data_IF_967548397888
#
_entry.id   IF_967548397888
#
_cell.length_a   1.000
_cell.length_b   1.000
_cell.length_c   1.000
_cell.angle_alpha   90.00
_cell.angle_beta   90.00
_cell.angle_gamma   90.00
#
_symmetry.space_group_name_H-M   'P 1'
#
loop_
_entity.id
_entity.type
_entity.pdbx_description
1 polymer ?
#
# COMPACT_ATOMS: atom_id res chain seq x y z
N UNK A 1 -2.96 -49.44 -17.02
CA UNK A 1 -3.77 -48.72 -16.53
C UNK A 1 -2.51 -47.84 -15.52
N UNK A 2 -1.94 -46.94 -15.73
CA UNK A 2 -0.85 -45.84 -14.91
C UNK A 2 -1.40 -44.51 -15.06
N UNK A 3 -1.68 -44.05 -14.24
CA UNK A 3 -2.01 -42.46 -14.46
C UNK A 3 -1.23 -41.54 -14.39
N UNK A 4 0.19 -41.34 -15.68
CA UNK A 4 0.67 -39.99 -15.47
C UNK A 4 -0.11 -38.61 -14.64
N UNK A 5 0.80 -37.67 -13.52
CA UNK A 5 0.78 -36.63 -13.31
C UNK A 5 0.50 -35.22 -14.45
N UNK A 6 -0.66 -34.95 -14.23
CA UNK A 6 -1.02 -33.80 -14.72
C UNK A 6 -0.20 -32.91 -14.15
N UNK A 7 0.72 -31.58 -14.71
CA UNK A 7 1.59 -30.68 -14.54
C UNK A 7 0.33 -29.42 -14.08
N UNK A 8 0.02 -29.20 -13.21
CA UNK A 8 -0.88 -28.22 -13.23
C UNK A 8 0.30 -26.83 -12.85
N UNK A 9 -0.05 -25.75 -13.91
CA UNK A 9 1.27 -24.64 -13.94
C UNK A 9 0.56 -23.85 -12.36
N UNK A 10 1.20 -23.04 -11.93
CA UNK A 10 1.05 -22.21 -10.72
C UNK A 10 0.33 -21.56 -11.12
N UNK A 11 -1.14 -21.35 -10.92
CA UNK A 11 -2.17 -20.12 -10.98
C UNK A 11 -1.38 -19.49 -10.86
N UNK A 12 -1.61 -18.25 -11.82
CA UNK A 12 -0.68 -16.74 -11.52
C UNK A 12 -2.76 -16.13 -11.74
N UNK A 13 -2.46 -15.52 -10.34
CA UNK A 13 -4.11 -15.36 -9.75
C UNK A 13 -4.44 -13.93 -10.82
N UNK A 14 -3.95 -13.79 -11.34
CA UNK A 14 -4.39 -12.60 -12.96
C UNK A 14 -3.61 -12.80 -14.07
N UNK A 15 -3.94 -13.05 -14.88
CA UNK A 15 -3.42 -14.05 -15.97
C UNK A 15 -2.51 -12.15 -16.98
N UNK A 16 -2.79 -11.08 -16.70
CA UNK A 16 -1.80 -10.40 -17.37
C UNK A 16 -0.26 -10.13 -16.95
N UNK A 17 0.56 -9.26 -17.64
CA UNK A 17 1.76 -8.96 -16.98
C UNK A 17 1.48 -7.54 -16.08
N UNK A 18 2.34 -8.06 -15.16
CA UNK A 18 2.06 -6.90 -13.61
C UNK A 18 2.43 -5.43 -14.24
N UNK A 19 1.83 -4.17 -14.50
CA UNK A 19 1.67 -2.99 -14.61
C UNK A 19 2.86 -2.39 -13.83
N UNK A 20 4.40 -2.48 -14.31
CA UNK A 20 5.03 -1.96 -13.17
C UNK A 20 5.51 -0.16 -13.44
N UNK A 21 5.88 0.23 -12.05
CA UNK A 21 6.45 1.83 -12.33
C UNK A 21 7.57 2.04 -11.43
N UNK A 22 8.01 3.11 -11.61
CA UNK A 22 9.33 3.40 -11.30
C UNK A 22 9.39 3.69 -9.79
N UNK A 23 10.06 2.79 -8.67
CA UNK A 23 9.90 2.51 -7.57
C UNK A 23 10.10 3.70 -6.41
N UNK A 24 11.27 4.69 -6.66
CA UNK A 24 11.32 5.54 -5.92
C UNK A 24 10.54 6.92 -6.30
N UNK A 25 10.65 7.17 -7.56
CA UNK A 25 9.14 8.35 -7.87
C UNK A 25 8.21 8.20 -7.59
N UNK A 26 7.57 6.99 -7.53
CA UNK A 26 6.20 6.60 -6.75
C UNK A 26 5.56 6.32 -5.83
N UNK A 27 6.94 5.79 -4.74
CA UNK A 27 6.84 6.40 -3.66
C UNK A 27 7.02 7.35 -2.72
N UNK A 28 8.26 8.37 -3.49
CA UNK A 28 8.18 9.65 -3.04
C UNK A 28 6.79 10.72 -3.04
N UNK A 29 6.56 10.21 -4.52
CA UNK A 29 4.89 10.74 -4.84
C UNK A 29 3.85 9.90 -3.48
N UNK A 30 3.84 9.02 -3.40
CA UNK A 30 2.73 8.65 -1.82
C UNK A 30 3.64 9.05 -0.65
N UNK A 31 4.41 10.32 -0.70
CA UNK A 31 4.69 10.76 0.61
C UNK A 31 5.85 9.62 1.59
N UNK A 32 6.31 8.86 0.78
CA UNK A 32 7.30 8.10 1.80
C UNK A 32 8.68 8.66 1.34
N UNK A 33 9.49 8.02 2.64
CA UNK A 33 10.90 8.34 2.10
C UNK A 33 11.61 7.05 1.96
N UNK A 34 12.30 7.43 0.78
CA UNK A 34 13.04 5.67 -0.08
C UNK A 34 14.42 6.17 0.22
N UNK A 35 15.26 5.44 0.64
CA UNK A 35 16.60 4.84 0.76
C UNK A 35 17.13 3.50 0.22
N UNK A 36 18.54 3.76 -0.53
CA UNK A 36 19.24 2.46 -0.71
C UNK A 36 20.72 2.02 0.07
N UNK A 37 19.99 0.96 0.61
CA UNK A 37 21.53 0.59 0.80
C UNK A 37 22.44 -0.12 0.05
N UNK A 38 23.40 0.03 -0.03
CA UNK A 38 24.21 -0.44 -1.32
C UNK A 38 25.04 -1.56 -0.42
N UNK A 39 25.17 -1.37 0.91
CA UNK A 39 25.77 -2.60 1.46
C UNK A 39 25.38 -3.68 1.50
N UNK A 40 24.00 -3.89 2.04
CA UNK A 40 22.73 -4.52 1.88
C UNK A 40 22.35 -4.99 0.46
N UNK A 41 22.23 -4.27 -0.47
CA UNK A 41 21.71 -4.10 -1.35
C UNK A 41 20.00 -4.69 -1.18
N UNK A 42 19.48 -3.36 -0.42
CA UNK A 42 18.18 -3.25 -0.49
C UNK A 42 17.36 -1.87 -0.38
N UNK A 43 16.42 -1.37 -0.55
CA UNK A 43 15.93 -0.39 -0.21
C UNK A 43 14.91 -0.33 1.16
N UNK A 44 15.12 0.81 1.68
CA UNK A 44 14.39 1.20 3.06
C UNK A 44 13.58 2.15 3.12
N UNK A 45 12.03 1.76 3.28
CA UNK A 45 11.24 3.03 2.70
C UNK A 45 10.66 3.17 4.27
N UNK A 46 10.17 4.72 4.31
CA UNK A 46 9.71 4.66 5.28
C UNK A 46 8.39 6.09 5.21
N UNK A 47 7.06 5.19 5.79
CA UNK A 47 5.91 6.39 5.63
C UNK A 47 5.24 6.30 6.70
N UNK A 48 4.86 7.12 8.04
CA UNK A 48 4.43 7.55 8.95
C UNK A 48 4.76 6.07 10.29
N UNK A 49 4.21 5.12 10.28
CA UNK A 49 4.33 4.00 11.40
C UNK A 49 5.19 3.20 10.72
N UNK A 50 5.18 2.82 9.12
CA UNK A 50 5.64 1.82 8.65
C UNK A 50 6.98 1.81 8.03
N UNK A 51 7.82 1.05 8.65
CA UNK A 51 9.14 1.09 8.20
C UNK A 51 9.42 -0.64 7.58
N UNK A 52 9.64 -0.30 6.33
CA UNK A 52 9.82 -1.45 4.85
C UNK A 52 10.88 -1.54 4.42
N UNK A 53 11.49 -2.61 4.32
CA UNK A 53 12.85 -3.53 3.71
C UNK A 53 12.65 -4.22 2.98
N UNK A 54 12.75 -3.92 1.52
CA UNK A 54 12.66 -4.97 -0.16
C UNK A 54 14.20 -4.72 -0.36
N UNK A 55 14.43 -6.45 -0.64
CA UNK A 55 15.50 -6.45 -1.97
C UNK A 55 15.14 -6.66 -3.07
N UNK A 56 15.56 -5.88 -4.03
CA UNK A 56 15.09 -6.22 -5.36
C UNK A 56 15.80 -8.04 -5.69
N UNK A 57 15.18 -8.54 -7.28
CA UNK A 57 14.69 -9.55 -6.95
C UNK A 57 14.34 -11.08 -5.74
N UNK A 58 14.17 -10.52 -5.21
CA UNK A 58 13.16 -10.90 -3.68
C UNK A 58 11.47 -11.11 -3.98
N UNK A 59 11.28 -12.14 -3.50
CA UNK A 59 9.02 -12.07 -3.08
C UNK A 59 9.00 -11.57 -1.81
N UNK A 60 9.91 -11.61 -0.91
CA UNK A 60 9.98 -10.91 0.51
C UNK A 60 9.94 -9.89 0.59
N UNK A 61 9.64 -9.12 1.78
CA UNK A 61 9.70 -7.98 2.01
C UNK A 61 9.27 -8.07 3.47
N UNK A 62 10.23 -7.33 4.55
CA UNK A 62 10.27 -7.08 5.84
C UNK A 62 9.42 -5.89 5.77
N UNK A 63 8.05 -5.79 6.84
CA UNK A 63 7.74 -4.48 7.50
C UNK A 63 7.15 -4.89 8.89
N UNK A 64 7.66 -3.51 9.52
CA UNK A 64 8.16 -3.55 10.84
C UNK A 64 8.13 -5.09 11.56
N UNK A 65 9.31 -5.80 10.52
CA UNK A 65 9.87 -6.43 11.28
C UNK A 65 9.18 -7.96 10.99
N UNK A 66 8.62 -8.04 10.22
CA UNK A 66 7.49 -8.96 10.18
C UNK A 66 7.63 -9.05 8.54
N UNK A 67 7.83 -10.86 7.78
CA UNK A 67 8.11 -10.79 6.55
C UNK A 67 6.53 -10.78 5.70
N UNK A 68 6.73 -10.14 4.56
CA UNK A 68 5.94 -10.06 3.96
C UNK A 68 5.94 -10.83 2.23
N UNK A 69 5.06 -11.34 1.81
CA UNK A 69 5.36 -12.20 0.80
C UNK A 69 4.93 -11.23 -0.60
N UNK A 70 6.11 -10.86 -1.50
CA UNK A 70 5.44 -10.11 -2.24
C UNK A 70 4.70 -10.92 -3.72
N UNK A 71 3.87 -10.41 -4.50
CA UNK A 71 3.25 -10.93 -5.62
C UNK A 71 4.31 -10.84 -6.52
N UNK A 72 4.82 -9.73 -6.96
CA UNK A 72 5.62 -9.39 -8.18
C UNK A 72 6.86 -8.90 -7.09
N UNK A 73 8.32 -9.22 -7.36
CA UNK A 73 9.58 -8.70 -6.77
C UNK A 73 9.60 -7.49 -7.63
N UNK A 74 10.53 -6.69 -6.40
CA UNK A 74 11.10 -5.31 -7.09
C UNK A 74 12.30 -5.92 -7.88
N UNK A 75 12.22 -5.03 -9.31
CA UNK A 75 13.69 -5.08 -10.08
C UNK A 75 14.31 -4.29 -10.36
N UNK A 76 15.32 -4.09 -11.03
CA UNK A 76 16.14 -3.26 -11.56
C UNK A 76 15.97 -3.15 -12.94
N UNK A 77 16.16 -1.81 -14.02
CA UNK A 77 15.84 -2.01 -15.42
C UNK A 77 17.02 -0.51 -15.23
N UNK A 78 18.25 -1.04 -15.76
CA UNK A 78 19.46 -0.13 -15.73
C UNK A 78 19.55 -0.07 -14.45
N UNK A 79 19.53 1.66 -14.12
CA UNK A 79 19.82 1.96 -12.71
C UNK A 79 18.38 2.39 -12.06
N UNK A 80 17.15 1.96 -12.51
CA UNK A 80 15.99 2.26 -11.61
C UNK A 80 15.20 1.20 -11.51
N UNK A 81 15.10 1.09 -10.16
CA UNK A 81 13.81 0.17 -9.84
C UNK A 81 12.68 0.40 -10.00
N UNK A 82 11.64 -0.72 -10.15
CA UNK A 82 10.54 -0.71 -10.68
C UNK A 82 9.61 -1.76 -9.29
N UNK A 83 8.78 -1.48 -9.26
CA UNK A 83 7.40 -2.04 -8.78
C UNK A 83 6.21 -2.80 -9.31
N UNK A 84 5.55 -3.32 -8.91
CA UNK A 84 4.23 -3.61 -9.38
C UNK A 84 3.25 -2.40 -8.77
N UNK A 85 2.47 -1.84 -9.55
CA UNK A 85 1.61 -0.67 -9.33
C UNK A 85 0.15 -0.89 -8.05
N UNK A 86 0.79 -2.33 -8.04
CA UNK A 86 -0.16 -2.68 -6.35
C UNK A 86 0.31 -2.85 -5.19
N UNK A 87 1.41 -2.86 -5.16
CA UNK A 87 2.83 -2.66 -4.16
C UNK A 87 2.70 -1.90 -3.23
N UNK A 88 2.22 -0.60 -3.23
CA UNK A 88 1.61 0.18 -2.06
C UNK A 88 0.40 -0.31 -1.45
N UNK A 89 -0.35 -0.98 -2.37
CA UNK A 89 -1.56 -1.45 -1.03
C UNK A 89 -1.10 -2.76 -0.85
N UNK A 90 -0.27 -3.28 -1.33
CA UNK A 90 0.55 -4.64 -0.59
C UNK A 90 0.93 -4.56 0.41
N UNK A 91 1.89 -3.70 0.36
CA UNK A 91 2.64 -3.50 1.42
C UNK A 91 2.45 -2.45 2.71
N UNK A 92 1.74 -1.55 2.39
CA UNK A 92 1.34 -0.13 3.29
C UNK A 92 -0.36 -0.50 3.70
N UNK A 93 -1.36 -1.35 3.06
CA UNK A 93 -2.32 -1.50 3.57
C UNK A 93 -2.58 -2.74 4.04
N UNK A 94 -1.64 -3.95 3.94
CA UNK A 94 -1.31 -5.36 4.28
C UNK A 94 -1.73 -5.84 5.89
N UNK A 95 -2.03 -4.40 7.04
CA UNK A 95 -1.81 -4.56 8.56
C UNK A 95 -0.95 -4.45 9.09
N UNK A 96 0.53 -5.23 8.78
CA UNK A 96 0.94 -5.20 9.09
C UNK A 96 1.71 -4.16 9.89
N UNK A 97 1.56 -2.74 9.57
CA UNK A 97 2.07 -1.66 9.86
C UNK A 97 0.16 -1.34 11.40
N UNK A 98 0.57 -1.89 12.44
CA UNK A 98 -0.74 -1.49 13.77
C UNK A 98 -0.63 -0.36 14.53
N UNK A 99 -0.18 0.94 13.89
CA UNK A 99 -0.31 2.28 14.12
C UNK A 99 -1.52 2.99 14.11
N UNK A 100 -2.45 2.33 13.37
CA UNK A 100 -3.86 3.05 13.16
C UNK A 100 -4.67 1.64 13.25
N UNK A 101 -5.56 1.82 14.23
CA UNK A 101 -7.00 0.39 14.03
C UNK A 101 -8.17 1.33 13.39
N UNK A 102 -9.01 0.65 13.18
CA UNK A 102 -9.99 0.79 12.63
C UNK A 102 -10.65 1.39 13.66
N UNK A 103 -11.56 1.93 14.21
CA UNK A 103 -12.25 2.48 15.68
C UNK A 103 -13.93 1.24 14.84
N UNK A 104 -14.25 1.16 15.92
CA UNK A 104 -15.28 0.06 15.86
C UNK A 104 -16.73 0.86 16.80
N UNK A 105 -16.57 1.45 17.28
CA UNK A 105 -17.19 2.31 17.52
C UNK A 105 -16.80 4.12 18.12
N UNK A 106 -17.39 4.86 17.05
CA UNK A 106 -17.27 6.39 17.46
C UNK A 106 -17.52 7.19 19.07
N UNK A 107 -16.40 7.47 18.91
CA UNK A 107 -16.16 8.48 20.45
C UNK A 107 -16.93 9.69 20.34
N UNK A 108 -17.81 10.38 21.19
CA UNK A 108 -18.47 11.18 21.35
C UNK A 108 -18.18 12.35 20.85
N UNK A 109 -16.46 12.71 21.36
CA UNK A 109 -15.51 13.96 20.49
C UNK A 109 -15.20 13.85 19.38
N UNK A 110 -15.71 12.86 18.31
CA UNK A 110 -15.06 12.96 17.20
C UNK A 110 -15.75 14.12 16.46
N UNK A 111 -14.58 14.61 15.87
CA UNK A 111 -14.92 15.92 15.25
C UNK A 111 -15.93 15.52 14.41
N UNK A 112 -16.69 16.51 13.47
CA UNK A 112 -17.92 16.28 12.51
C UNK A 112 -17.01 15.54 11.41
N UNK A 113 -17.68 14.61 10.52
CA UNK A 113 -16.74 14.22 9.31
C UNK A 113 -17.40 15.25 8.03
N UNK A 114 -16.85 15.27 6.90
CA UNK A 114 -17.40 16.19 6.01
C UNK A 114 -18.59 16.17 5.37
N UNK A 115 -19.17 14.71 5.31
CA UNK A 115 -20.27 14.82 5.15
C UNK A 115 -21.81 15.12 6.37
N UNK A 116 -21.39 15.07 7.75
CA UNK A 116 -22.11 15.66 8.75
C UNK A 116 -22.13 17.62 8.69
N UNK A 117 -20.37 18.06 8.20
CA UNK A 117 -20.46 19.30 7.65
C UNK A 117 -21.48 20.19 6.67
N UNK A 118 -21.33 18.92 5.53
CA UNK A 118 -22.40 19.21 4.62
C UNK A 118 -23.66 19.64 5.03
N UNK A 119 -24.22 18.41 5.81
CA UNK A 119 -25.52 18.59 5.90
C UNK A 119 -25.81 19.88 6.86
N UNK A 120 -25.10 19.78 8.05
CA UNK A 120 -25.32 20.50 8.99
C UNK A 120 -25.20 22.17 8.30
N UNK A 121 -24.60 22.31 6.56
CA UNK A 121 -24.78 23.55 6.02
C UNK A 121 -25.43 23.24 5.22
N UNK A 122 -26.21 22.64 5.08
CA UNK A 122 -27.36 22.26 3.93
C UNK A 122 -28.72 22.66 4.72
N UNK A 123 -29.01 22.20 5.98
CA UNK A 123 -30.07 22.74 7.16
C UNK A 123 -29.75 24.09 7.18
N UNK A 124 -28.61 24.33 7.49
CA UNK A 124 -28.78 26.06 7.60
C UNK A 124 -29.32 26.67 6.25
N UNK A 125 -28.51 26.38 5.31
CA UNK A 125 -29.24 26.64 4.07
C UNK A 125 -30.49 26.98 3.91
N UNK A 126 -31.29 25.99 4.25
CA UNK A 126 -33.02 25.68 4.00
C UNK A 126 -33.42 26.41 5.00
N UNK A 127 -32.79 27.00 6.09
CA UNK A 127 -33.60 27.74 7.44
C UNK A 127 -34.33 28.78 6.21
N UNK A 128 -35.45 29.38 6.85
CA UNK A 128 -36.25 30.74 6.60
C UNK A 128 -35.50 31.90 6.51
N UNK A 129 -34.78 31.55 8.29
CA UNK A 129 -33.76 32.64 8.55
C UNK A 129 -32.67 32.88 7.34
N UNK A 130 -32.07 32.09 7.08
CA UNK A 130 -30.81 32.02 6.28
C UNK A 130 -30.99 33.23 5.10
N UNK A 131 -29.62 34.57 5.20
CA UNK A 131 -29.85 35.37 4.70
C UNK A 131 -28.25 34.79 3.69
N UNK A 132 -28.27 35.00 2.20
CA UNK A 132 -27.37 34.75 1.77
C UNK A 132 -26.39 36.18 1.89
#
# INVERSE_FOLDING_TARGET
MLIGAGWQPAALAHGAAAHMVPLQKTLEEFGASVQWDDYARMFVIVKDGAYVKVKPDSREAIVNGKPLRLQVPVVFKGKTAYMSDEFINEVFQSGLDQTFAVEHRAHPLNPLSAAEINAAVAIIKAAPEYKN
#
